data_IF_948837993884
#
_entry.id   IF_948837993884
#
_cell.length_a   1.000
_cell.length_b   1.000
_cell.length_c   1.000
_cell.angle_alpha   90.00
_cell.angle_beta   90.00
_cell.angle_gamma   90.00
#
_symmetry.space_group_name_H-M   'P 1'
#
loop_
_entity.id
_entity.type
_entity.pdbx_description
1 polymer ?
#
# COMPACT_ATOMS: atom_id res chain seq x y z
N UNK A 1 6.45 12.12 9.28
CA UNK A 1 6.85 13.03 8.60
C UNK A 1 6.68 14.63 8.96
N UNK A 2 7.83 15.03 9.82
CA UNK A 2 7.19 16.31 10.63
C UNK A 2 7.72 17.39 9.10
N UNK A 3 6.41 18.83 9.89
CA UNK A 3 6.69 20.23 8.87
C UNK A 3 7.90 20.35 8.21
N UNK A 4 8.66 20.53 9.36
CA UNK A 4 10.71 21.09 8.97
C UNK A 4 10.46 19.86 7.55
N UNK A 5 11.28 18.67 8.03
CA UNK A 5 10.96 17.74 7.17
C UNK A 5 10.90 18.16 5.39
N UNK A 6 9.23 18.86 5.36
CA UNK A 6 8.74 18.64 4.14
C UNK A 6 9.42 19.85 3.50
N UNK A 7 9.53 21.28 4.30
CA UNK A 7 9.77 22.58 3.89
C UNK A 7 11.29 22.23 3.30
N UNK A 8 12.55 21.48 3.66
CA UNK A 8 13.69 21.45 2.79
C UNK A 8 13.38 20.67 1.10
N UNK A 9 12.36 20.10 1.13
CA UNK A 9 12.45 19.45 -0.18
C UNK A 9 11.85 20.49 -1.28
N UNK A 10 12.31 20.16 -2.55
CA UNK A 10 12.27 20.91 -3.53
C UNK A 10 10.29 20.97 -3.52
N UNK A 11 9.86 22.13 -4.22
CA UNK A 11 8.65 22.11 -4.32
C UNK A 11 7.72 21.65 -4.99
N UNK A 12 8.45 20.83 -5.95
CA UNK A 12 7.49 19.98 -7.03
C UNK A 12 7.65 18.83 -6.35
N UNK A 13 8.56 18.16 -5.22
CA UNK A 13 8.23 16.87 -4.43
C UNK A 13 7.06 17.57 -3.03
N UNK A 14 7.29 18.12 -2.37
CA UNK A 14 6.88 18.36 -1.33
C UNK A 14 5.23 18.46 -1.78
N UNK A 15 4.73 19.09 -3.18
CA UNK A 15 3.46 19.33 -3.53
C UNK A 15 2.65 17.99 -3.96
N UNK A 16 4.14 17.15 -4.97
CA UNK A 16 3.32 15.54 -4.35
C UNK A 16 3.39 14.91 -3.25
N UNK A 17 3.94 15.38 -2.29
CA UNK A 17 4.01 14.47 -0.59
C UNK A 17 2.82 15.00 -0.32
N UNK A 18 2.01 16.38 -0.26
CA UNK A 18 0.83 16.85 0.34
C UNK A 18 -0.35 16.35 -0.58
N UNK A 19 -0.07 16.33 -1.98
CA UNK A 19 -1.39 15.60 -2.96
C UNK A 19 -1.65 14.21 -2.40
N UNK A 20 -0.28 13.31 -2.05
CA UNK A 20 -0.68 11.87 -1.80
C UNK A 20 -1.29 12.33 -0.05
N UNK A 21 -0.51 12.94 0.72
CA UNK A 21 -1.05 12.95 2.41
C UNK A 21 -2.88 13.42 2.47
N UNK A 22 -3.19 14.43 1.21
CA UNK A 22 -4.73 14.86 1.33
C UNK A 22 -5.47 14.03 0.64
N UNK A 23 -4.88 13.09 -0.03
CA UNK A 23 -5.82 12.08 -0.77
C UNK A 23 -6.47 11.33 0.20
N UNK A 24 -7.97 10.69 -0.04
CA UNK A 24 -8.58 9.98 1.09
C UNK A 24 -7.72 8.19 1.17
N UNK A 25 -7.11 7.88 1.90
CA UNK A 25 -7.12 6.19 2.61
C UNK A 25 -7.48 5.58 1.39
N UNK A 26 -8.74 5.42 1.21
CA UNK A 26 -9.27 4.49 0.14
C UNK A 26 -8.91 4.77 -1.31
N UNK A 27 -8.78 5.74 -1.59
CA UNK A 27 -8.12 6.28 -3.18
C UNK A 27 -6.87 5.90 -2.87
N UNK A 28 -5.77 6.11 -1.94
CA UNK A 28 -4.49 5.83 -2.21
C UNK A 28 -4.54 4.55 -2.30
N UNK A 29 -5.07 3.36 -1.40
CA UNK A 29 -5.15 2.08 -1.18
C UNK A 29 -5.38 1.32 -2.44
N UNK A 30 -7.00 2.26 -3.39
CA UNK A 30 -6.88 1.25 -4.31
C UNK A 30 -5.78 1.90 -5.51
N UNK A 31 -5.22 2.51 -5.51
CA UNK A 31 -4.17 3.30 -6.79
C UNK A 31 -2.88 2.35 -6.50
N UNK A 32 -2.51 1.79 -5.00
CA UNK A 32 -2.02 0.55 -4.49
C UNK A 32 -1.81 -0.75 -5.04
N UNK A 33 -3.42 -1.43 -4.70
CA UNK A 33 -3.22 -2.43 -5.48
C UNK A 33 -3.96 -2.59 -6.81
N UNK A 34 -4.31 -1.79 -7.78
CA UNK A 34 -4.27 -1.45 -9.23
C UNK A 34 -3.25 -1.69 -9.70
N UNK A 35 -2.18 -0.56 -9.31
CA UNK A 35 -0.90 -0.67 -9.61
C UNK A 35 0.11 -1.77 -9.30
N UNK A 36 0.40 -2.36 -8.37
CA UNK A 36 1.54 -3.14 -8.05
C UNK A 36 0.62 -4.85 -7.64
N UNK A 37 -0.59 -5.12 -7.70
CA UNK A 37 -1.40 -6.23 -7.44
C UNK A 37 -1.83 -6.78 -8.63
N UNK A 38 -2.83 -6.00 -8.73
CA UNK A 38 -3.80 -6.59 -10.14
C UNK A 38 -3.16 -7.20 -11.14
N UNK A 39 -1.91 -6.82 -11.73
CA UNK A 39 -1.11 -7.80 -12.63
C UNK A 39 -0.73 -8.90 -11.73
N UNK A 40 0.25 -9.17 -10.68
CA UNK A 40 0.31 -9.87 -9.92
C UNK A 40 -0.69 -11.40 -9.94
N UNK A 41 -0.08 -12.90 -10.00
CA UNK A 41 -0.63 -13.97 -9.90
C UNK A 41 -0.29 -14.56 -8.63
N UNK A 42 0.63 -13.82 -7.90
CA UNK A 42 0.87 -14.19 -6.19
C UNK A 42 1.65 -13.28 -5.71
N UNK A 43 1.72 -13.40 -3.98
CA UNK A 43 2.12 -12.94 -3.40
C UNK A 43 3.50 -13.02 -3.57
N UNK A 44 4.12 -13.83 -4.12
CA UNK A 44 5.34 -14.11 -3.86
C UNK A 44 5.92 -13.08 -5.60
N UNK A 45 4.74 -12.63 -6.07
CA UNK A 45 5.19 -11.32 -7.52
C UNK A 45 5.23 -10.18 -6.89
N UNK A 46 4.45 -10.16 -6.31
CA UNK A 46 4.08 -8.93 -5.27
C UNK A 46 5.43 -8.46 -4.23
N UNK A 47 5.57 -9.03 -3.81
CA UNK A 47 7.06 -9.52 -3.09
C UNK A 47 8.24 -8.91 -3.88
N UNK A 48 8.67 -9.47 -4.96
CA UNK A 48 9.66 -8.86 -6.10
C UNK A 48 9.48 -7.87 -6.19
N UNK A 49 8.06 -7.45 -6.85
CA UNK A 49 7.73 -5.80 -7.28
C UNK A 49 8.05 -4.73 -6.61
N UNK A 50 7.37 -5.23 -5.04
CA UNK A 50 7.74 -4.32 -4.12
C UNK A 50 9.43 -4.05 -3.46
N UNK A 51 9.53 -4.97 -3.52
CA UNK A 51 11.23 -4.86 -3.67
C UNK A 51 11.88 -4.03 -4.14
N UNK A 52 12.05 -4.61 -5.42
CA UNK A 52 12.35 -3.59 -6.68
C UNK A 52 11.69 -2.37 -6.46
N UNK A 53 10.35 -1.99 -6.29
CA UNK A 53 10.13 -0.44 -5.74
C UNK A 53 10.46 0.50 -4.86
N UNK A 54 10.95 -0.51 -3.61
CA UNK A 54 11.52 0.37 -2.76
C UNK A 54 13.14 0.70 -2.30
N UNK A 55 13.37 -0.04 -3.49
CA UNK A 55 15.11 0.10 -3.82
C UNK A 55 15.21 1.59 -4.78
N UNK A 56 14.40 1.66 -6.15
CA UNK A 56 14.49 2.80 -6.71
C UNK A 56 13.72 4.12 -6.16
N UNK A 57 12.78 4.28 -5.59
CA UNK A 57 11.61 4.82 -5.28
C UNK A 57 10.62 4.77 -3.99
N UNK A 58 11.57 4.35 -2.64
CA UNK A 58 11.14 4.09 -1.75
C UNK A 58 9.94 5.39 -1.13
N UNK A 59 10.08 6.35 -1.76
CA UNK A 59 9.21 7.37 -1.06
C UNK A 59 7.75 7.75 -0.64
N UNK A 60 7.29 6.63 -1.33
CA UNK A 60 5.70 6.78 -1.33
C UNK A 60 5.08 5.49 -0.61
N UNK A 61 6.01 4.21 -0.42
CA UNK A 61 5.51 3.34 -0.24
C UNK A 61 5.26 3.15 1.52
N UNK A 62 6.02 4.24 2.20
CA UNK A 62 5.02 4.46 3.46
C UNK A 62 3.77 4.96 3.50
N UNK A 63 3.78 6.38 2.73
CA UNK A 63 2.53 6.77 2.81
C UNK A 63 1.02 5.77 2.41
N UNK A 64 1.34 4.62 1.23
CA UNK A 64 0.91 3.82 0.74
C UNK A 64 0.55 2.76 1.93
N UNK A 65 1.69 2.45 2.44
CA UNK A 65 1.55 1.34 3.78
C UNK A 65 0.74 2.29 4.77
N UNK A 66 0.60 3.29 5.08
CA UNK A 66 0.05 4.18 6.32
C UNK A 66 -1.42 4.32 5.93
N UNK A 67 -1.77 4.50 4.46
CA UNK A 67 -3.44 4.35 4.21
C UNK A 67 -3.53 3.14 4.14
N UNK A 68 -3.13 1.76 3.97
CA UNK A 68 -3.65 0.39 4.18
C UNK A 68 -4.04 0.39 5.56
N UNK A 69 -3.04 0.43 6.14
CA UNK A 69 -3.23 -0.14 7.80
C UNK A 69 -4.10 1.09 8.68
N UNK A 70 -4.49 1.99 8.14
CA UNK A 70 -5.55 2.86 8.69
C UNK A 70 -6.34 2.20 8.19
N UNK A 71 -6.95 1.59 6.94
CA UNK A 71 -8.59 1.34 5.67
C UNK A 71 -8.45 -0.22 7.35
N UNK A 72 -7.16 -1.00 7.84
CA UNK A 72 -7.79 -1.82 8.17
C UNK A 72 -7.94 -2.35 9.85
N UNK A 73 -7.83 -1.11 10.26
CA UNK A 73 -7.35 -0.41 11.54
C UNK A 73 -8.81 -0.24 11.92
N UNK A 74 -9.72 0.45 11.24
CA UNK A 74 -11.29 0.64 11.18
C UNK A 74 -11.93 -0.03 10.59
N UNK A 75 -13.37 0.14 11.00
CA UNK A 75 -14.48 -0.67 11.01
C UNK A 75 -14.81 0.02 9.08
N UNK A 76 -14.59 -1.03 8.26
CA UNK A 76 -15.28 -0.84 6.74
C UNK A 76 -16.73 -0.76 6.40
N UNK A 77 -17.18 -0.23 5.28
CA UNK A 77 -18.71 -0.57 5.14
C UNK A 77 -18.50 -2.18 4.85
N UNK A 78 -19.95 -2.73 4.93
CA UNK A 78 -19.92 -4.21 4.51
C UNK A 78 -19.68 -4.42 3.08
N UNK A 79 -18.47 -5.45 2.77
CA UNK A 79 -18.18 -5.94 1.44
C UNK A 79 -17.03 -5.26 0.63
N UNK A 80 -16.61 -4.12 1.37
CA UNK A 80 -15.69 -3.22 1.20
C UNK A 80 -14.20 -3.93 0.75
N UNK A 81 -13.91 -4.17 2.23
CA UNK A 81 -12.75 -5.25 1.96
C UNK A 81 -12.82 -6.38 0.86
N UNK A 82 -13.64 -6.91 0.77
CA UNK A 82 -13.76 -7.76 -0.23
C UNK A 82 -14.03 -7.29 -1.27
N UNK A 83 -14.58 -6.06 -1.67
CA UNK A 83 -14.51 -5.74 -2.99
C UNK A 83 -13.11 -5.16 -3.37
N UNK A 84 -12.26 -4.32 -2.34
CA UNK A 84 -10.37 -4.49 -2.98
C UNK A 84 -9.80 -5.61 -3.29
N UNK A 85 -10.03 -6.60 -2.41
CA UNK A 85 -9.63 -7.61 -3.41
C UNK A 85 -9.81 -8.30 -4.85
N UNK A 86 -11.16 -8.37 -4.59
CA UNK A 86 -11.85 -9.28 -5.80
C UNK A 86 -11.75 -8.13 -6.91
N UNK A 87 -11.49 -6.80 -7.00
CA UNK A 87 -11.80 -6.36 -7.87
C UNK A 87 -10.82 -5.34 -8.22
N UNK A 88 -10.02 -4.64 -7.04
CA UNK A 88 -8.68 -3.47 -6.98
C UNK A 88 -7.48 -4.81 -7.07
N UNK A 89 -7.34 -5.90 -6.43
CA UNK A 89 -6.42 -6.75 -6.73
C UNK A 89 -6.86 -7.52 -8.15
N UNK A 90 -8.08 -7.94 -8.18
CA UNK A 90 -8.55 -9.13 -9.28
C UNK A 90 -7.89 -10.00 -8.75
N UNK A 91 -7.92 -10.34 -7.20
CA UNK A 91 -7.85 -11.88 -6.87
C UNK A 91 -9.35 -12.27 -6.24
N UNK A 92 -9.47 -13.56 -6.62
CA UNK A 92 -10.22 -14.58 -6.23
C UNK A 92 -9.79 -14.88 -4.58
N UNK A 93 -10.77 -14.96 -3.85
CA UNK A 93 -11.05 -15.47 -2.29
C UNK A 93 -11.57 -16.47 -2.03
N UNK A 94 -11.64 -17.54 -2.81
CA UNK A 94 -12.51 -18.94 -2.71
C UNK A 94 -12.42 -19.31 -1.51
N UNK A 95 -11.78 -19.32 -0.04
CA UNK A 95 -11.59 -20.15 1.13
C UNK A 95 -12.42 -19.59 1.75
N UNK A 96 -12.27 -18.17 1.47
CA UNK A 96 -13.50 -17.16 2.79
C UNK A 96 -13.73 -16.09 1.70
N UNK A 97 -15.04 -15.78 1.16
CA UNK A 97 -15.39 -14.47 0.37
C UNK A 97 -16.33 -13.68 1.01
N UNK A 98 -15.60 -12.91 2.26
CA UNK A 98 -15.97 -12.08 3.20
C UNK A 98 -14.57 -11.27 3.49
N UNK A 99 -15.43 -10.01 4.10
CA UNK A 99 -14.21 -9.31 4.35
C UNK A 99 -13.39 -9.70 5.63
N UNK A 100 -13.60 -10.61 6.24
CA UNK A 100 -12.71 -11.10 7.32
C UNK A 100 -11.14 -11.60 6.59
N UNK A 101 -11.80 -12.47 5.63
CA UNK A 101 -11.19 -13.45 4.60
C UNK A 101 -10.30 -12.30 3.76
N UNK A 102 -10.76 -11.29 2.90
CA UNK A 102 -10.21 -10.05 2.55
C UNK A 102 -9.08 -9.44 3.48
N UNK A 103 -9.54 -9.34 4.59
CA UNK A 103 -8.72 -8.68 5.34
C UNK A 103 -7.36 -9.29 5.39
N UNK A 104 -7.12 -10.59 5.85
CA UNK A 104 -6.16 -11.41 5.41
C UNK A 104 -4.81 -11.16 4.64
N UNK A 105 -5.91 -11.44 3.18
CA UNK A 105 -4.98 -11.11 1.97
C UNK A 105 -4.29 -9.49 2.47
N UNK A 106 -4.88 -8.69 2.47
CA UNK A 106 -4.53 -7.38 2.67
C UNK A 106 -3.35 -6.72 3.91
N UNK A 107 -3.69 -7.83 5.11
CA UNK A 107 -2.36 -7.62 5.88
C UNK A 107 -1.25 -8.83 5.29
N UNK A 108 -1.54 -9.51 4.46
CA UNK A 108 -0.32 -10.11 3.75
C UNK A 108 0.57 -8.85 2.95
N UNK A 109 -0.25 -8.43 2.07
CA UNK A 109 0.14 -7.10 1.16
C UNK A 109 1.13 -6.10 2.35
N UNK A 110 0.40 -5.83 3.53
CA UNK A 110 0.91 -4.14 4.46
C UNK A 110 2.01 -5.24 4.54
N UNK A 111 2.16 -6.65 4.97
CA UNK A 111 3.71 -6.74 5.79
C UNK A 111 4.58 -7.10 4.81
N UNK A 112 4.44 -7.19 3.16
CA UNK A 112 5.69 -7.82 2.24
C UNK A 112 5.50 -5.48 1.89
N UNK A 113 4.71 -5.14 2.09
CA UNK A 113 5.29 -3.45 2.28
C UNK A 113 6.29 -3.02 2.89
N UNK A 114 5.88 -3.51 4.46
CA UNK A 114 7.13 -3.36 5.31
C UNK A 114 8.24 -3.82 5.11
N UNK A 115 7.93 -5.03 4.98
CA UNK A 115 9.50 -5.82 4.91
C UNK A 115 10.14 -4.76 3.91
N UNK A 116 9.63 -4.91 2.62
CA UNK A 116 10.22 -4.00 1.47
C UNK A 116 11.02 -2.39 1.95
N UNK A 117 9.73 -2.51 2.91
CA UNK A 117 10.86 -0.50 3.12
C UNK A 117 11.70 -0.63 4.18
N UNK A 118 11.76 -2.01 4.78
CA UNK A 118 12.77 -2.01 6.03
C UNK A 118 14.21 -2.16 5.20
N UNK A 119 14.34 -3.55 4.25
CA UNK A 119 15.20 -4.13 3.70
C UNK A 119 15.34 -2.42 2.92
N UNK A 120 15.34 -2.06 2.24
CA UNK A 120 15.49 -0.54 1.17
C UNK A 120 16.47 0.30 2.01
N UNK A 121 15.84 0.57 3.66
CA UNK A 121 16.31 1.56 4.66
C UNK A 121 17.45 0.63 4.57
N UNK A 122 17.35 -0.27 5.41
CA UNK A 122 18.36 -1.03 5.94
C UNK A 122 20.10 -0.91 4.46
N UNK A 123 19.76 -0.84 3.64
CA UNK A 123 20.55 -0.94 2.45
C UNK A 123 20.90 0.18 1.64
N UNK A 124 20.76 1.49 2.62
CA UNK A 124 20.94 2.60 2.67
C UNK A 124 21.86 3.56 4.04
N UNK A 125 21.89 2.61 4.79
CA UNK A 125 22.31 2.83 6.16
C UNK A 125 23.97 2.32 5.65
#
# INVERSE_FOLDING_TARGET
MDYEELSELPEWLRDRILEHLTRPAMDAVQDLLQTFVEDACSLDEVRQLMRSVARGQPMFLPLQLEALESILAEPQPEGTLRWLVEVDCNWGIDDDPTDRGAAVVLRQIADILRDAIEEAEAARR
#
